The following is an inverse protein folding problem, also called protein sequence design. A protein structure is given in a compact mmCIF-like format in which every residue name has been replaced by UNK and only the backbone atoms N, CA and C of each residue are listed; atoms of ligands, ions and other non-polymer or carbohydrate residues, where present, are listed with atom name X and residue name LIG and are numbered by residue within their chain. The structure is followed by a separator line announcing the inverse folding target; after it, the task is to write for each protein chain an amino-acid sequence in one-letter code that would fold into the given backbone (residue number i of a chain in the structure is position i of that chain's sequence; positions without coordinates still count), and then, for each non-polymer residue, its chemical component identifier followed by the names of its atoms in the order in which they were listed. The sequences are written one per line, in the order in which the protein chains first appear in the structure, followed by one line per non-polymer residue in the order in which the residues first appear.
data_IF_173481822261
#
_entry.id   IF_173481822261
#
_cell.length_a   1.000
_cell.length_b   1.000
_cell.length_c   1.000
_cell.angle_alpha   90.00
_cell.angle_beta   90.00
_cell.angle_gamma   90.00
#
_symmetry.space_group_name_H-M   'P 1'
#
loop_
_entity.id
_entity.type
_entity.pdbx_description
1 polymer ?
#
# COMPACT_ATOMS: atom_id res chain seq x y z
N UNK A 1 -15.01 11.46 17.19
CA UNK A 1 -14.63 10.12 16.53
C UNK A 1 -12.97 9.64 16.50
N UNK A 2 -12.63 8.70 17.56
CA UNK A 2 -11.11 8.34 17.97
C UNK A 2 -10.23 8.23 16.46
N UNK A 3 -9.21 9.63 16.89
CA UNK A 3 -8.19 9.40 15.86
C UNK A 3 -7.77 8.16 16.20
N UNK A 4 -7.15 7.54 15.04
CA UNK A 4 -6.49 5.58 15.36
C UNK A 4 -5.73 5.45 14.22
N UNK A 5 -4.30 5.72 15.15
CA UNK A 5 -2.74 5.64 14.51
C UNK A 5 -2.71 6.20 13.08
N UNK A 6 -2.22 7.69 12.80
CA UNK A 6 -1.80 8.54 12.08
C UNK A 6 -0.38 7.56 11.53
N UNK A 7 -0.27 6.39 10.44
CA UNK A 7 0.59 6.15 9.89
C UNK A 7 1.70 6.94 9.11
N UNK A 8 2.51 7.14 8.77
CA UNK A 8 3.26 8.34 8.01
C UNK A 8 3.32 8.36 7.09
N UNK A 9 2.99 9.08 6.20
CA UNK A 9 2.96 9.16 4.91
C UNK A 9 4.39 10.11 4.75
N UNK A 10 4.95 9.43 3.41
CA UNK A 10 6.33 9.94 3.24
C UNK A 10 5.97 11.06 1.71
N UNK A 11 6.78 10.91 1.02
CA UNK A 11 6.84 11.67 -0.57
C UNK A 11 6.31 10.69 -1.31
N UNK A 12 6.34 9.77 -1.44
CA UNK A 12 5.90 8.46 -2.69
C UNK A 12 5.31 7.67 -2.07
N UNK A 13 3.91 7.37 -2.48
CA UNK A 13 3.39 6.17 -1.76
C UNK A 13 2.48 5.60 -2.92
N UNK A 14 2.85 4.37 -2.73
CA UNK A 14 1.41 3.13 -4.10
C UNK A 14 0.98 2.75 -2.89
N UNK A 15 -0.53 2.06 -3.54
CA UNK A 15 -1.21 1.40 -3.15
C UNK A 15 -1.86 0.40 -3.71
N UNK A 16 -1.66 -0.60 -3.83
CA UNK A 16 -2.00 -1.58 -4.46
C UNK A 16 -3.43 -2.43 -3.73
N UNK A 17 -4.29 -2.25 -4.17
CA UNK A 17 -6.49 -2.99 -4.07
C UNK A 17 -5.53 -4.24 -4.77
N UNK A 18 -6.45 -5.45 -2.82
CA UNK A 18 -6.76 -6.59 -3.08
C UNK A 18 -8.48 -6.91 -3.20
N UNK A 19 -8.90 -7.70 -3.71
CA UNK A 19 -10.26 -8.55 -4.30
C UNK A 19 -10.37 -9.57 -4.67
N UNK A 20 -11.20 -9.53 -3.68
CA UNK A 20 -11.52 -12.17 -3.69
C UNK A 20 -12.84 -11.48 -2.43
N UNK A 21 -12.68 -12.98 -1.65
CA UNK A 21 -13.43 -13.00 -0.53
C UNK A 21 -13.32 -12.25 0.77
N UNK A 22 -12.65 -11.56 0.46
CA UNK A 22 -12.46 -9.87 1.22
C UNK A 22 -11.53 -8.92 0.38
N UNK A 23 -12.00 -7.71 0.68
CA UNK A 23 -11.69 -6.61 -0.18
C UNK A 23 -10.30 -5.79 0.99
N UNK A 24 -9.78 -5.03 -0.06
CA UNK A 24 -8.92 -3.90 1.21
C UNK A 24 -7.70 -3.36 0.37
N UNK A 25 -6.46 -3.45 0.52
CA UNK A 25 -5.00 -2.53 -0.04
C UNK A 25 -4.29 -2.72 0.81
N UNK A 26 -3.02 -2.83 0.29
CA UNK A 26 -1.80 -2.51 0.42
C UNK A 26 -0.88 -1.27 0.60
N UNK A 27 -0.52 -0.51 1.29
CA UNK A 27 0.03 0.56 0.97
C UNK A 27 1.24 0.57 1.52
N UNK A 28 2.18 1.15 0.63
CA UNK A 28 3.95 1.31 0.62
C UNK A 28 4.00 2.81 0.59
N UNK A 29 4.75 3.69 1.70
CA UNK A 29 5.59 5.10 1.77
C UNK A 29 6.48 5.06 1.99
N UNK A 30 7.58 5.51 1.51
CA UNK A 30 8.59 5.84 1.04
C UNK A 30 9.40 7.35 1.15
N UNK A 31 10.44 7.83 1.69
CA UNK A 31 10.93 9.00 1.34
C UNK A 31 11.64 9.11 0.35
N UNK A 32 11.90 9.87 -0.02
CA UNK A 32 12.76 10.69 -1.89
C UNK A 32 13.93 10.03 -1.55
N UNK A 33 14.98 9.78 -0.33
CA UNK A 33 15.70 9.23 -0.67
C UNK A 33 15.95 7.76 -0.94
N UNK A 34 14.96 6.76 -0.11
CA UNK A 34 14.31 5.49 -0.58
C UNK A 34 14.12 5.19 -1.59
N UNK A 35 12.92 6.02 -2.40
CA UNK A 35 12.71 5.90 -3.48
C UNK A 35 13.86 5.83 -4.52
N UNK A 36 14.50 6.75 -4.46
CA UNK A 36 15.78 7.07 -5.31
C UNK A 36 16.74 5.87 -5.44
N UNK A 37 16.93 5.35 -4.18
CA UNK A 37 17.71 3.61 -3.70
C UNK A 37 17.14 2.52 -4.61
N UNK A 38 15.71 2.38 -4.39
CA UNK A 38 15.03 1.64 -4.83
C UNK A 38 15.19 1.74 -6.69
N UNK A 39 15.14 2.91 -7.48
CA UNK A 39 15.39 2.98 -8.77
C UNK A 39 16.72 2.68 -8.67
N UNK A 40 17.96 2.84 -8.37
CA UNK A 40 18.87 2.46 -8.40
C UNK A 40 19.43 1.16 -8.32
N UNK A 41 18.39 0.01 -7.09
CA UNK A 41 19.07 -1.47 -7.00
C UNK A 41 17.98 -1.63 -8.23
N UNK A 42 16.85 -1.27 -8.33
CA UNK A 42 16.14 -2.22 -9.54
C UNK A 42 16.31 -1.82 -11.37
N UNK A 43 16.72 -0.56 -11.02
CA UNK A 43 16.76 -0.39 -12.81
C UNK A 43 17.87 0.07 -13.10
N UNK A 44 19.16 -0.01 -11.81
CA UNK A 44 21.11 0.04 -12.11
C UNK A 44 21.36 1.60 -12.67
N UNK A 45 20.35 2.97 -12.34
CA UNK A 45 20.87 4.06 -12.36
C UNK A 45 20.22 5.00 -11.43
N UNK A 46 20.72 6.25 -11.28
CA UNK A 46 20.55 6.72 -10.40
C UNK A 46 19.79 8.33 -10.71
N UNK A 47 19.08 8.58 -9.92
CA UNK A 47 18.06 9.51 -10.59
C UNK A 47 18.08 10.48 -8.85
N UNK A 48 17.72 11.89 -9.31
CA UNK A 48 17.32 12.66 -8.18
C UNK A 48 15.77 13.49 -8.65
N UNK A 49 15.02 13.15 -9.39
CA UNK A 49 13.80 13.48 -9.70
C UNK A 49 13.00 12.50 -9.62
N UNK A 50 12.13 12.76 -9.32
CA UNK A 50 10.72 12.05 -8.79
C UNK A 50 9.90 11.93 -10.23
N UNK A 51 10.26 11.08 -11.34
CA UNK A 51 9.80 11.02 -12.54
C UNK A 51 8.94 9.14 -12.54
N UNK A 52 8.45 9.05 -13.93
CA UNK A 52 7.86 7.87 -14.33
C UNK A 52 8.45 6.56 -13.36
N UNK A 53 10.33 6.62 -13.64
CA UNK A 53 10.68 5.20 -13.35
C UNK A 53 10.53 5.34 -11.75
N UNK A 54 10.51 6.30 -11.03
CA UNK A 54 10.54 6.09 -9.62
C UNK A 54 9.07 5.72 -8.86
N UNK A 55 8.53 6.59 -10.35
CA UNK A 55 6.68 5.76 -9.86
C UNK A 55 6.44 4.52 -10.07
N UNK A 56 7.18 4.07 -11.05
CA UNK A 56 7.23 2.58 -11.38
C UNK A 56 7.95 1.59 -10.85
N UNK A 57 9.14 1.62 -10.43
CA UNK A 57 9.70 1.14 -9.72
C UNK A 57 9.10 0.81 -8.17
N UNK A 58 8.56 1.94 -7.56
CA UNK A 58 8.15 2.13 -5.87
C UNK A 58 6.47 0.99 -6.06
N UNK A 59 6.03 1.79 -7.42
CA UNK A 59 4.86 0.69 -7.73
C UNK A 59 5.41 -0.74 -7.24
N UNK A 60 5.93 -1.29 -8.70
CA UNK A 60 6.45 -2.70 -8.40
C UNK A 60 7.09 -3.45 -7.41
N UNK A 61 7.68 -2.73 -6.31
CA UNK A 61 8.16 -3.32 -4.98
C UNK A 61 6.53 -3.45 -4.09
N UNK A 62 5.82 -2.61 -4.25
CA UNK A 62 4.37 -2.60 -3.72
C UNK A 62 3.74 -3.57 -4.47
N UNK A 63 3.73 -3.99 -5.39
CA UNK A 63 3.18 -5.20 -6.03
C UNK A 63 3.64 -6.45 -5.62
N UNK A 64 5.07 -6.60 -5.27
CA UNK A 64 5.50 -7.26 -4.68
C UNK A 64 5.36 -8.05 -3.89
N UNK A 65 5.73 -6.98 -2.58
CA UNK A 65 5.23 -7.02 -1.18
C UNK A 65 3.36 -7.45 -0.85
N UNK A 66 2.76 -7.03 -1.71
CA UNK A 66 1.18 -7.25 -2.33
C UNK A 66 0.94 -8.75 -2.45
N UNK A 67 1.62 -8.80 -3.47
CA UNK A 67 1.76 -10.35 -4.12
C UNK A 67 1.98 -11.61 -3.11
N UNK A 68 3.19 -11.17 -2.45
CA UNK A 68 3.72 -12.38 -1.24
C UNK A 68 2.55 -12.11 -0.08
N UNK A 69 1.96 -11.07 0.14
CA UNK A 69 0.69 -11.23 1.39
C UNK A 69 -0.32 -11.76 0.99
N UNK A 70 -0.80 -11.88 -0.37
CA UNK A 70 -1.80 -12.73 -0.88
C UNK A 70 -1.51 -14.16 -1.12
N UNK A 71 -0.37 -14.75 -1.43
CA UNK A 71 0.09 -15.98 -1.19
C UNK A 71 -0.16 -16.41 0.14
N UNK A 72 0.32 -15.40 1.61
CA UNK A 72 0.25 -16.47 2.79
C UNK A 72 -1.60 -15.93 3.04
N UNK A 73 -2.48 -15.61 1.94
CA UNK A 73 -3.55 -15.26 2.43
C UNK A 73 -4.19 -15.81 1.11
N UNK A 74 -4.16 -17.09 1.11
CA UNK A 74 -4.40 -18.16 0.05
C UNK A 74 -6.11 -18.17 0.16
N UNK A 75 -6.72 -18.93 1.70
CA UNK A 75 -7.55 -19.32 1.90
C UNK A 75 -8.64 -18.11 1.07
N UNK A 76 -8.65 -16.94 1.34
CA UNK A 76 -9.32 -15.52 0.65
C UNK A 76 -9.82 -15.20 -0.86
N UNK A 77 -8.74 -16.14 -1.48
CA UNK A 77 -8.94 -16.11 -3.35
C UNK A 77 -8.44 -14.66 -3.55
N UNK A 78 -7.33 -13.87 -3.21
CA UNK A 78 -7.51 -12.53 -3.31
C UNK A 78 -7.20 -12.45 -5.10
N UNK A 79 -6.95 -11.40 -5.34
CA UNK A 79 -6.63 -10.95 -6.69
C UNK A 79 -5.95 -9.44 -6.71
N UNK A 80 -4.94 -8.79 -7.40
CA UNK A 80 -4.15 -8.11 -7.54
C UNK A 80 -4.49 -6.97 -8.25
N UNK A 81 -4.66 -5.97 -7.33
CA UNK A 81 -4.95 -4.46 -8.70
C UNK A 81 -3.92 -3.64 -9.09
N UNK A 82 -3.79 -3.11 -10.31
CA UNK A 82 -2.59 -1.94 -10.67
C UNK A 82 -1.98 -1.23 -9.47
N UNK A 83 -1.36 -0.96 -9.38
CA UNK A 83 -0.79 0.12 -8.06
C UNK A 83 -1.11 1.45 -8.58
N UNK A 84 -1.68 2.26 -7.99
CA UNK A 84 -1.60 3.99 -8.02
C UNK A 84 -0.57 4.16 -7.01
N UNK A 85 0.09 5.23 -7.73
CA UNK A 85 1.42 6.04 -7.02
C UNK A 85 1.28 7.52 -7.04
N UNK A 86 1.06 7.75 -5.47
CA UNK A 86 0.89 9.26 -5.63
C UNK A 86 2.49 9.45 -5.44
N UNK A 87 2.72 11.06 -5.23
CA UNK A 87 4.25 11.54 -5.46
C UNK A 87 4.27 12.88 -5.09
N UNK A 88 4.34 13.41 -3.88
CA UNK A 88 4.09 14.78 -3.56
C UNK A 88 4.34 14.47 -1.63
N UNK A 89 4.21 15.83 -1.13
CA UNK A 89 4.65 16.00 0.58
C UNK A 89 3.12 15.98 1.19
N UNK A 90 3.00 15.64 2.08
CA UNK A 90 1.99 16.12 3.08
C UNK A 90 0.59 15.53 2.32
N UNK A 91 1.00 14.48 1.80
CA UNK A 91 -0.91 13.52 1.18
C UNK A 91 -0.99 12.88 2.35
N UNK A 92 -2.01 12.56 2.77
CA UNK A 92 -2.55 11.18 3.70
C UNK A 92 -3.27 10.34 2.87
N UNK A 93 -3.37 8.63 3.21
CA UNK A 93 -4.09 8.10 2.99
C UNK A 93 -5.05 7.53 3.80
N UNK A 94 -6.67 7.55 3.65
CA UNK A 94 -7.67 7.15 4.56
C UNK A 94 -7.94 5.47 3.72
N UNK A 95 -8.28 4.74 4.69
CA UNK A 95 -9.13 3.59 4.61
C UNK A 95 -10.42 3.60 5.02
N UNK A 96 -11.24 3.15 4.52
CA UNK A 96 -12.78 3.19 4.89
C UNK A 96 -13.14 2.93 6.06
N UNK A 97 -14.17 3.55 6.99
CA UNK A 97 -14.10 3.14 7.87
C UNK A 97 -14.56 2.20 8.94
N UNK A 98 -15.16 1.49 7.90
CA UNK A 98 -15.80 -0.37 8.44
C UNK A 98 -14.16 -0.82 8.25
N UNK A 99 -12.75 -0.31 7.93
CA UNK A 99 -11.86 -0.89 7.65
C UNK A 99 -10.61 -0.40 9.05
N UNK A 100 -10.38 -1.46 9.72
CA UNK A 100 -9.02 -0.83 10.60
C UNK A 100 -7.51 -1.48 10.26
N UNK A 101 -6.90 -0.71 9.45
CA UNK A 101 -5.62 -0.79 9.02
C UNK A 101 -4.79 -1.08 9.65
N UNK A 102 -3.57 -1.93 9.69
CA UNK A 102 -1.98 -2.25 10.17
C UNK A 102 -1.27 -1.50 9.75
N UNK A 103 -0.85 -0.78 10.55
CA UNK A 103 0.97 -0.40 9.87
C UNK A 103 2.18 -0.72 10.44
N UNK A 104 3.09 -1.45 9.83
CA UNK A 104 4.16 -1.16 9.85
C UNK A 104 5.31 -0.57 9.45
N UNK A 105 6.10 -0.03 10.39
CA UNK A 105 7.45 0.97 10.03
C UNK A 105 8.57 0.27 10.26
N UNK A 106 9.16 0.67 9.26
CA UNK A 106 10.69 0.00 8.86
C UNK A 106 11.89 0.76 8.90
N UNK A 107 12.78 0.50 9.46
CA UNK A 107 14.15 1.47 9.09
C UNK A 107 15.05 1.01 8.50
N UNK A 108 15.51 1.23 6.97
CA UNK A 108 16.37 0.47 6.80
C UNK A 108 17.66 1.86 6.16
N UNK A 109 18.93 1.45 5.44
CA UNK A 109 20.13 2.03 5.35
C UNK A 109 19.99 3.22 5.05
N UNK A 110 18.42 2.90 3.65
CA UNK A 110 17.82 4.09 2.88
C UNK A 110 17.49 4.97 3.32
N UNK A 111 16.54 5.40 4.78
CA UNK A 111 15.73 5.94 5.62
C UNK A 111 14.48 5.48 5.70
N UNK A 112 13.27 5.75 6.06
CA UNK A 112 12.12 4.85 6.97
C UNK A 112 10.79 4.54 6.04
N UNK A 113 10.74 3.55 5.98
CA UNK A 113 9.43 2.78 5.25
C UNK A 113 8.24 2.41 5.92
N UNK A 114 7.10 2.64 5.79
CA UNK A 114 5.95 2.65 6.09
C UNK A 114 5.26 2.12 5.10
N UNK A 115 4.39 0.59 5.74
CA UNK A 115 3.35 -0.28 5.02
C UNK A 115 2.46 0.01 5.80
N UNK A 116 1.31 -0.21 5.41
CA UNK A 116 -0.39 -0.08 6.24
C UNK A 116 -0.99 -1.58 4.53
N UNK A 117 -1.61 -2.11 5.25
CA UNK A 117 -2.73 -3.07 5.03
C UNK A 117 -3.93 -2.85 5.93
N UNK A 118 -4.73 -2.92 5.33
CA UNK A 118 -6.30 -3.08 5.46
C UNK A 118 -7.47 -3.46 4.98
N UNK A 119 -8.17 -4.68 5.31
CA UNK A 119 -8.61 -5.58 4.89
C UNK A 119 -10.37 -5.64 5.38
N UNK A 120 -11.33 -5.87 4.31
CA UNK A 120 -12.56 -5.75 5.24
C UNK A 120 -13.44 -7.10 4.07
N UNK A 121 -14.07 -8.09 5.32
CA UNK A 121 -14.70 -8.87 4.12
C UNK A 121 -16.38 -7.98 4.13
N UNK A 122 -16.55 -8.99 3.07
CA UNK A 122 -18.10 -8.12 2.78
C UNK A 122 -19.01 -7.88 3.79
N UNK A 123 -19.54 -7.45 4.39
CA UNK A 123 -20.78 -7.48 5.24
C UNK A 123 -22.01 -8.33 4.07
N UNK A 124 -22.28 -9.80 4.49
CA UNK A 124 -23.39 -10.60 4.03
C UNK A 124 -24.74 -9.04 4.68
N UNK A 125 -24.90 -8.95 3.42
CA UNK A 125 -26.50 -8.19 3.20
C UNK A 125 -27.64 -9.16 3.58
N UNK A 126 -27.84 -9.19 5.30
CA UNK A 126 -28.84 -9.83 5.13
C UNK A 126 -29.93 -8.73 4.71
N UNK A 127 -30.58 -9.29 3.15
CA UNK A 127 -31.79 -9.03 2.82
C UNK A 127 -32.95 -9.26 3.96
N UNK A 128 -33.30 -8.27 4.59
CA UNK A 128 -34.36 -8.49 5.06
C UNK A 128 -35.72 -8.82 4.11
N UNK A 129 -36.02 -9.74 4.17
CA UNK A 129 -36.78 -10.18 3.50
C UNK A 129 -37.93 -10.37 4.30
N UNK A 130 -38.87 -9.24 4.76
CA UNK A 130 -40.09 -9.21 5.68
C UNK A 130 -40.44 -7.97 5.56
N UNK A 131 -41.94 -7.34 5.07
CA UNK A 131 -43.30 -8.75 4.99
C UNK A 131 -44.15 -8.14 4.39
#
# INVERSE_FOLDING_TARGET
MLKSSDCPTYDVTAVVGLSGETTGSVVLSVSRPVAFRIVETLLGYTTQELNADVADAVGELTNMVAGAAKAKLDRFELSLGLPNVVVGRNHTIFFPTSVRPICVLFDCDWGPVAIEAGLATPEHSQVSAGG
#
